data_IF_299882934549
#
_entry.id   IF_299882934549
#
_cell.length_a   1.000
_cell.length_b   1.000
_cell.length_c   1.000
_cell.angle_alpha   90.00
_cell.angle_beta   90.00
_cell.angle_gamma   90.00
#
_symmetry.space_group_name_H-M   'P 1'
#
loop_
_entity.id
_entity.type
_entity.pdbx_description
1 polymer ?
#
# COMPACT_ATOMS: atom_id res chain seq x y z
N UNK A 1 11.81 -23.96 -8.95
CA UNK A 1 11.88 -22.20 -9.25
C UNK A 1 12.73 -21.61 -8.26
N UNK A 2 13.64 -20.83 -8.56
CA UNK A 2 14.48 -20.38 -7.60
C UNK A 2 13.67 -19.06 -6.81
N UNK A 3 13.77 -19.38 -5.26
CA UNK A 3 13.18 -18.54 -4.52
C UNK A 3 13.20 -16.88 -4.87
N UNK A 4 14.33 -16.33 -5.24
CA UNK A 4 14.74 -15.51 -5.46
C UNK A 4 13.66 -14.84 -6.73
N UNK A 5 13.30 -16.05 -7.36
CA UNK A 5 12.40 -15.84 -8.50
C UNK A 5 10.83 -15.49 -8.49
N UNK A 6 10.29 -16.11 -7.13
CA UNK A 6 9.25 -15.88 -6.84
C UNK A 6 9.51 -14.70 -5.86
N UNK A 7 10.15 -14.36 -5.32
CA UNK A 7 9.81 -12.95 -4.37
C UNK A 7 10.01 -11.83 -5.88
N UNK A 8 10.91 -11.73 -6.32
CA UNK A 8 10.68 -11.07 -7.59
C UNK A 8 9.50 -10.82 -8.67
N UNK A 9 8.82 -11.92 -9.00
CA UNK A 9 7.90 -12.04 -9.67
C UNK A 9 6.40 -11.40 -8.66
N UNK A 10 7.17 -12.14 -7.25
CA UNK A 10 5.31 -11.09 -6.61
C UNK A 10 5.85 -9.44 -6.11
N UNK A 11 6.40 -9.24 -6.20
CA UNK A 11 7.34 -7.84 -6.10
C UNK A 11 6.72 -6.81 -7.37
N UNK A 12 6.83 -7.97 -8.46
CA UNK A 12 6.79 -6.94 -9.77
C UNK A 12 5.28 -6.55 -10.13
N UNK A 13 4.54 -8.05 -9.46
CA UNK A 13 2.74 -8.15 -9.50
C UNK A 13 2.20 -6.71 -9.10
N UNK A 14 2.68 -7.14 -7.68
CA UNK A 14 2.18 -6.22 -6.52
C UNK A 14 2.65 -4.88 -7.07
N UNK A 15 3.83 -4.06 -7.47
CA UNK A 15 4.10 -3.21 -7.68
C UNK A 15 3.17 -2.61 -9.05
N UNK A 16 2.95 -3.60 -10.03
CA UNK A 16 2.17 -2.67 -11.62
C UNK A 16 0.38 -3.10 -10.77
N UNK A 17 0.32 -3.58 -9.81
CA UNK A 17 -1.26 -3.64 -9.30
C UNK A 17 -1.52 -2.32 -8.41
N UNK A 18 -0.53 -2.02 -7.68
CA UNK A 18 0.05 -0.40 -6.94
C UNK A 18 -0.08 0.76 -7.85
N UNK A 19 0.56 0.69 -8.87
CA UNK A 19 0.88 1.46 -9.74
C UNK A 19 -0.50 2.27 -10.17
N UNK A 20 -0.84 0.79 -11.16
CA UNK A 20 -2.47 1.52 -11.94
C UNK A 20 -3.36 1.75 -11.18
N UNK A 21 -3.29 1.55 -9.87
CA UNK A 21 -4.48 2.18 -8.78
C UNK A 21 -3.81 3.35 -8.31
N UNK A 22 -2.49 3.78 -8.43
CA UNK A 22 -2.00 5.36 -7.96
C UNK A 22 -2.89 6.01 -9.34
N UNK A 23 -2.37 5.41 -10.73
CA UNK A 23 -2.82 5.99 -12.05
C UNK A 23 -4.33 6.40 -11.89
N UNK A 24 -4.85 5.50 -11.73
CA UNK A 24 -6.46 5.56 -11.95
C UNK A 24 -6.91 6.65 -11.22
N UNK A 25 -6.19 6.90 -9.61
CA UNK A 25 -6.78 7.83 -8.30
C UNK A 25 -6.60 9.01 -8.88
N UNK A 26 -5.74 9.39 -10.02
CA UNK A 26 -4.81 10.40 -10.01
C UNK A 26 -5.58 11.10 -11.25
N UNK A 27 -6.12 9.96 -12.26
CA UNK A 27 -7.19 10.26 -13.36
C UNK A 27 -8.08 10.78 -13.29
N UNK A 28 -8.83 9.60 -12.35
CA UNK A 28 -10.51 10.74 -11.81
C UNK A 28 -10.22 11.85 -10.74
N UNK A 29 -8.76 12.18 -10.69
CA UNK A 29 -8.73 13.67 -9.78
C UNK A 29 -8.84 14.45 -11.01
N UNK A 30 -8.11 14.22 -12.19
CA UNK A 30 -7.71 15.24 -13.36
C UNK A 30 -9.28 15.52 -14.32
N UNK A 31 -9.82 14.68 -14.00
CA UNK A 31 -11.07 14.24 -14.88
C UNK A 31 -11.98 15.31 -14.32
N UNK A 32 -11.89 15.83 -12.96
CA UNK A 32 -12.95 16.51 -12.97
C UNK A 32 -14.22 16.83 -12.16
N UNK A 33 -14.30 14.97 -11.23
CA UNK A 33 -15.53 14.73 -10.63
C UNK A 33 -14.93 15.76 -9.31
N UNK A 34 -15.72 16.54 -9.08
CA UNK A 34 -15.52 17.54 -7.86
C UNK A 34 -16.16 17.10 -6.81
N UNK A 35 -15.73 16.23 -6.25
CA UNK A 35 -16.43 15.69 -4.72
C UNK A 35 -14.66 15.50 -4.25
N UNK A 36 -13.84 15.43 -5.07
CA UNK A 36 -12.35 15.13 -4.39
C UNK A 36 -11.13 16.64 -4.48
N UNK A 37 -12.19 17.75 -4.49
CA UNK A 37 -11.41 19.28 -4.42
C UNK A 37 -11.24 19.80 -3.00
N UNK A 38 -12.38 18.83 -2.09
CA UNK A 38 -11.82 19.56 -1.15
C UNK A 38 -11.38 18.72 0.25
N UNK A 39 -11.22 17.61 -0.21
CA UNK A 39 -10.74 16.98 0.92
C UNK A 39 -9.27 16.35 0.34
N UNK A 40 -8.41 15.87 1.25
CA UNK A 40 -6.81 15.12 1.21
C UNK A 40 -7.05 13.91 0.81
N UNK A 41 -8.23 13.72 0.27
CA UNK A 41 -8.91 12.26 -0.10
C UNK A 41 -7.88 11.41 -1.60
N UNK A 42 -7.21 11.91 -2.32
CA UNK A 42 -6.78 11.22 -3.19
C UNK A 42 -5.24 10.49 -2.72
N UNK A 43 -4.66 11.35 -2.00
CA UNK A 43 -3.15 10.63 -1.81
C UNK A 43 -3.76 9.93 -0.66
N UNK A 44 -4.72 9.89 0.27
CA UNK A 44 -5.16 8.99 1.27
C UNK A 44 -5.47 8.03 0.51
N UNK A 45 -6.26 7.94 -0.43
CA UNK A 45 -6.82 6.87 -1.59
C UNK A 45 -5.84 5.76 -1.86
N UNK A 46 -4.59 6.40 -2.11
CA UNK A 46 -3.78 5.91 -3.31
C UNK A 46 -2.65 5.24 -2.02
N UNK A 47 -2.14 5.74 -1.18
CA UNK A 47 -1.85 5.27 0.01
C UNK A 47 -2.06 4.13 0.60
N UNK A 48 -3.35 4.04 0.98
CA UNK A 48 -4.30 2.80 1.76
C UNK A 48 -4.64 2.00 0.58
N UNK A 49 -4.56 1.81 -0.80
CA UNK A 49 -5.45 0.91 -1.02
C UNK A 49 -3.99 0.30 -2.12
N UNK A 50 -2.48 1.17 -2.03
CA UNK A 50 -1.60 0.78 -3.01
C UNK A 50 -1.05 -0.73 -1.70
N UNK A 51 -0.94 -0.16 -0.07
CA UNK A 51 -0.36 -1.25 1.37
C UNK A 51 -1.60 -1.95 0.97
N UNK A 52 -2.51 -1.90 0.89
CA UNK A 52 -3.94 -3.18 0.81
C UNK A 52 -2.98 -4.08 0.04
N UNK A 53 -3.19 -3.73 -1.74
CA UNK A 53 -2.77 -4.60 -2.71
C UNK A 53 -1.35 -5.30 -2.20
N UNK A 54 -0.81 -4.62 -1.87
CA UNK A 54 0.56 -4.58 -1.86
C UNK A 54 0.87 -5.90 -0.74
N UNK A 55 0.55 -5.58 0.52
CA UNK A 55 0.00 -6.51 2.07
C UNK A 55 -0.45 -7.91 1.70
N UNK A 56 -1.59 -7.47 0.49
CA UNK A 56 -2.04 -8.74 0.43
C UNK A 56 -1.45 -9.85 -0.47
N UNK A 57 -1.10 -9.27 -1.30
CA UNK A 57 -0.04 -10.40 -2.05
C UNK A 57 1.40 -11.35 -1.62
N UNK A 58 1.97 -10.02 -0.50
CA UNK A 58 3.27 -10.72 -0.46
C UNK A 58 2.55 -11.70 1.01
N UNK A 59 1.52 -11.71 1.60
CA UNK A 59 1.35 -11.97 2.69
C UNK A 59 0.36 -13.37 2.39
N UNK A 60 -0.39 -13.38 1.51
CA UNK A 60 -0.50 -14.64 0.28
C UNK A 60 0.54 -15.82 0.22
N UNK A 61 1.59 -15.09 -0.54
CA UNK A 61 2.49 -16.03 -1.35
C UNK A 61 4.02 -16.04 -0.07
N UNK A 62 4.06 -15.21 0.48
CA UNK A 62 4.78 -15.67 1.79
C UNK A 62 4.52 -15.05 2.87
N UNK A 63 3.75 -16.12 3.61
CA UNK A 63 2.57 -15.91 4.95
C UNK A 63 3.66 -15.81 5.81
N UNK A 64 5.04 -16.29 5.80
CA UNK A 64 5.78 -16.15 7.12
C UNK A 64 6.94 -15.09 7.49
N UNK A 65 6.75 -14.22 6.30
CA UNK A 65 7.16 -12.76 6.49
C UNK A 65 7.07 -12.00 6.95
N UNK A 66 7.45 -11.15 7.95
CA UNK A 66 7.35 -9.82 8.43
C UNK A 66 7.01 -8.49 7.64
N UNK A 67 5.69 -8.23 7.71
CA UNK A 67 5.70 -6.58 6.68
C UNK A 67 5.76 -5.85 7.78
N UNK A 68 6.39 -4.58 7.83
CA UNK A 68 6.57 -3.32 8.17
C UNK A 68 6.00 -1.92 7.21
N UNK A 69 5.18 -1.64 7.66
CA UNK A 69 3.94 -0.67 6.71
C UNK A 69 3.77 0.59 7.80
N UNK A 70 3.30 1.63 6.98
CA UNK A 70 2.73 2.88 7.79
C UNK A 70 1.50 2.89 7.76
N UNK A 71 0.69 2.77 7.11
CA UNK A 71 -0.67 3.29 7.11
C UNK A 71 -1.35 1.84 7.99
N UNK A 72 -2.63 2.31 9.30
CA UNK A 72 -3.12 1.24 9.76
C UNK A 72 -4.97 1.64 9.68
N UNK A 73 -5.70 0.95 10.06
CA UNK A 73 -7.09 1.10 9.11
C UNK A 73 -8.35 1.22 10.73
N UNK A 74 -7.28 1.95 11.18
CA UNK A 74 -8.20 2.90 12.08
C UNK A 74 -9.13 4.03 11.96
N UNK A 75 -8.22 4.96 10.98
CA UNK A 75 -8.61 6.11 10.66
C UNK A 75 -9.55 5.94 9.71
N UNK A 76 -9.62 4.94 8.83
CA UNK A 76 -10.45 4.34 7.57
C UNK A 76 -11.79 3.61 8.40
N UNK A 77 -11.58 3.63 9.60
CA UNK A 77 -12.77 2.83 10.32
C UNK A 77 -13.87 3.71 11.11
N UNK A 78 -13.69 4.94 11.06
CA UNK A 78 -14.16 6.17 12.09
C UNK A 78 -15.36 6.51 10.99
N UNK A 79 -16.34 7.20 11.23
CA UNK A 79 -17.41 6.95 10.65
C UNK A 79 -17.56 7.90 9.78
N UNK A 80 -16.52 9.32 9.82
CA UNK A 80 -16.34 10.41 9.04
C UNK A 80 -15.72 10.06 7.76
N UNK A 81 -14.95 8.67 7.98
CA UNK A 81 -14.06 8.26 6.91
C UNK A 81 -14.41 6.82 6.20
N UNK A 82 -15.64 6.73 6.31
CA UNK A 82 -16.11 5.44 5.50
C UNK A 82 -16.75 5.63 3.98
N UNK A 83 -16.64 7.01 3.68
CA UNK A 83 -16.83 7.15 1.97
C UNK A 83 -15.39 7.33 1.45
N UNK A 84 -14.48 6.97 2.69
CA UNK A 84 -13.03 7.26 1.72
C UNK A 84 -12.54 5.48 1.88
N UNK A 85 -12.73 4.60 2.50
CA UNK A 85 -13.27 3.26 2.76
C UNK A 85 -13.90 2.52 1.83
N UNK A 86 -14.82 2.75 1.26
CA UNK A 86 -15.68 2.80 0.20
C UNK A 86 -14.95 2.87 -1.10
N UNK A 87 -14.46 4.12 -1.27
CA UNK A 87 -13.65 4.25 -2.40
C UNK A 87 -12.53 3.59 -2.43
N UNK A 88 -11.54 3.47 -1.62
CA UNK A 88 -10.44 2.30 -1.27
C UNK A 88 -10.88 1.19 -1.75
N UNK A 89 -11.97 0.74 -1.38
CA UNK A 89 -12.58 -0.58 -1.05
C UNK A 89 -12.96 -0.98 -3.41
N UNK A 90 -13.87 0.35 -4.08
CA UNK A 90 -14.03 0.53 -4.96
C UNK A 90 -12.52 0.38 -6.11
N UNK A 91 -11.39 1.31 -6.36
CA UNK A 91 -10.60 0.99 -6.64
C UNK A 91 -9.56 -0.23 -6.75
N UNK A 92 -10.24 -1.22 -5.55
CA UNK A 92 -9.00 -2.03 -5.24
C UNK A 92 -9.90 -3.25 -6.24
N UNK A 93 -11.46 -2.79 -5.99
CA UNK A 93 -12.25 -4.31 -7.03
C UNK A 93 -12.37 -4.18 -8.04
N UNK A 94 -11.65 -2.96 -8.81
CA UNK A 94 -10.53 -3.22 -10.34
C UNK A 94 -9.82 -4.09 -10.68
N UNK A 95 -9.16 -4.52 -9.53
CA UNK A 95 -7.91 -5.29 -10.04
C UNK A 95 -7.98 -6.59 -8.81
N UNK A 96 -9.13 -6.55 -8.17
CA UNK A 96 -8.95 -7.36 -7.33
C UNK A 96 -10.55 -7.52 -6.99
N UNK A 97 -11.26 -7.93 -8.65
CA UNK A 97 -12.64 -8.44 -7.91
C UNK A 97 -13.54 -9.07 -6.57
N UNK A 98 -14.44 -8.81 -6.57
CA UNK A 98 -15.25 -9.51 -4.58
C UNK A 98 -14.45 -8.84 -3.43
N UNK A 99 -13.67 -7.83 -3.72
CA UNK A 99 -13.32 -7.54 -2.29
C UNK A 99 -14.41 -6.77 -1.34
N UNK A 100 -13.89 -7.04 -0.05
CA UNK A 100 -15.00 -6.14 0.84
C UNK A 100 -14.32 -5.31 1.39
N UNK A 101 -14.97 -4.11 1.84
CA UNK A 101 -14.11 -2.88 2.94
C UNK A 101 -13.26 -3.98 4.02
N UNK A 102 -13.94 -5.16 4.70
CA UNK A 102 -13.41 -5.74 5.32
C UNK A 102 -11.93 -6.15 5.07
N UNK A 103 -12.53 -7.42 3.93
CA UNK A 103 -10.89 -7.67 4.06
C UNK A 103 -9.61 -5.70 3.80
N UNK A 104 -9.90 -5.48 2.38
CA UNK A 104 -9.45 -4.35 2.40
C UNK A 104 -8.58 -3.58 3.56
N UNK A 105 -9.07 -3.55 5.06
CA UNK A 105 -8.59 -2.85 6.61
C UNK A 105 -7.89 -4.02 7.05
N UNK A 106 -8.30 -5.57 6.85
CA UNK A 106 -7.34 -6.92 7.53
C UNK A 106 -6.42 -6.67 6.14
N UNK A 107 -6.48 -6.56 5.40
CA UNK A 107 -4.98 -6.20 4.26
C UNK A 107 -4.10 -5.13 4.85
N UNK A 108 -4.97 -4.15 5.05
CA UNK A 108 -3.20 -2.85 5.37
C UNK A 108 -3.33 -3.16 6.69
N UNK A 109 -3.97 -3.80 8.00
CA UNK A 109 -3.92 -4.04 8.90
C UNK A 109 -2.40 -5.43 9.51
N UNK A 110 -2.24 -6.28 8.46
CA UNK A 110 -1.54 -7.36 7.96
C UNK A 110 -0.18 -7.25 8.20
N UNK A 111 0.13 -6.05 8.57
CA UNK A 111 1.32 -5.36 9.22
C UNK A 111 1.62 -5.84 10.37
N UNK A 112 2.40 -6.20 10.97
CA UNK A 112 2.96 -6.91 12.56
C UNK A 112 3.10 -4.93 13.28
N UNK A 113 2.41 -4.65 13.84
CA UNK A 113 2.60 -3.46 14.66
C UNK A 113 3.38 -3.26 15.63
N UNK A 114 4.54 -4.21 15.04
CA UNK A 114 5.37 -3.74 16.40
C UNK A 114 6.39 -2.61 15.53
N UNK A 115 5.80 -1.52 16.33
CA UNK A 115 6.70 -0.05 16.23
C UNK A 115 8.32 -1.21 15.74
N UNK A 116 9.53 -0.81 14.85
CA UNK A 116 10.47 -1.37 14.87
C UNK A 116 11.53 -0.84 16.36
N UNK A 117 11.52 -1.59 16.98
CA UNK A 117 12.45 -2.42 18.42
C UNK A 117 13.67 -2.07 17.90
N UNK A 118 14.30 -1.08 16.97
CA UNK A 118 15.63 -1.21 16.57
C UNK A 118 16.40 -2.01 17.89
N UNK A 119 16.73 -3.25 17.23
CA UNK A 119 17.81 -4.45 17.10
C UNK A 119 18.16 -4.30 18.62
N UNK A 120 18.11 -5.21 19.29
CA UNK A 120 19.11 -5.66 20.07
C UNK A 120 19.91 -6.50 19.39
N UNK A 121 21.56 -6.20 18.87
CA UNK A 121 22.35 -6.98 18.45
C UNK A 121 22.80 -8.33 18.64
N UNK A 122 21.95 -9.12 18.29
CA UNK A 122 22.73 -10.58 18.75
C UNK A 122 21.83 -11.86 18.35
N UNK A 123 21.06 -11.99 17.30
CA UNK A 123 20.80 -13.34 16.39
C UNK A 123 20.30 -13.01 15.14
N UNK A 124 21.36 -14.00 14.88
CA UNK A 124 21.03 -14.49 13.08
C UNK A 124 19.85 -13.85 12.62
N UNK A 125 19.55 -13.18 11.70
CA UNK A 125 18.44 -13.21 10.89
C UNK A 125 18.21 -13.72 9.44
N UNK A 126 17.37 -13.99 8.93
CA UNK A 126 17.22 -14.03 7.51
C UNK A 126 16.38 -12.86 7.36
N UNK A 127 16.12 -12.47 6.06
CA UNK A 127 16.05 -10.85 5.69
C UNK A 127 14.95 -10.51 5.52
N UNK A 128 14.78 -9.24 6.05
CA UNK A 128 13.86 -8.30 6.24
C UNK A 128 13.34 -7.79 5.02
N UNK A 129 12.44 -8.24 3.98
CA UNK A 129 12.44 -7.01 2.81
C UNK A 129 11.59 -6.04 3.60
N UNK A 130 12.76 -5.21 3.67
CA UNK A 130 11.55 -3.46 3.95
C UNK A 130 11.35 -3.16 2.71
N UNK A 131 10.19 -2.88 2.69
CA UNK A 131 9.82 -2.15 1.46
C UNK A 131 9.05 -0.71 1.69
N UNK A 132 10.12 0.23 1.65
CA UNK A 132 9.76 1.62 2.03
C UNK A 132 9.10 2.43 0.32
N UNK A 133 7.73 2.75 1.05
CA UNK A 133 7.10 3.24 0.09
C UNK A 133 7.19 4.62 0.40
N UNK A 134 7.89 5.79 -0.66
CA UNK A 134 8.14 7.46 -0.24
C UNK A 134 7.07 8.26 -0.61
N UNK A 135 6.90 8.72 0.74
CA UNK A 135 5.68 9.30 0.98
C UNK A 135 5.60 10.85 -0.13
N UNK A 136 4.79 10.81 -1.14
CA UNK A 136 4.13 11.81 -1.62
C UNK A 136 4.67 13.42 -1.51
N UNK A 137 4.52 13.10 -0.13
CA UNK A 137 4.90 14.85 0.55
C UNK A 137 6.83 15.01 0.68
N UNK A 138 7.38 14.36 0.41
CA UNK A 138 8.81 14.61 0.25
C UNK A 138 9.42 15.57 -0.96
N UNK A 139 8.82 16.78 -1.38
CA UNK A 139 9.49 17.64 -2.09
C UNK A 139 10.70 17.89 -2.08
N UNK A 140 11.52 16.83 -2.69
CA UNK A 140 12.97 16.97 -2.83
C UNK A 140 13.83 16.35 -3.45
N UNK A 141 13.06 15.45 -4.23
CA UNK A 141 13.91 14.32 -5.04
C UNK A 141 14.57 15.84 -6.44
N UNK A 142 15.78 16.68 -6.04
CA UNK A 142 16.47 16.57 -7.36
C UNK A 142 16.81 15.53 -8.25
N UNK A 143 16.15 15.70 -9.56
CA UNK A 143 16.75 14.76 -10.72
C UNK A 143 18.02 15.43 -11.13
N UNK A 144 19.03 14.70 -10.58
CA UNK A 144 20.75 15.38 -11.70
C UNK A 144 20.61 14.45 -12.73
N UNK A 145 20.34 15.02 -13.64
CA UNK A 145 20.90 14.98 -15.14
C UNK A 145 22.54 14.46 -14.97
N UNK A 146 22.80 13.32 -15.22
CA UNK A 146 24.26 12.78 -15.47
C UNK A 146 24.28 12.42 -17.24
N UNK A 147 24.70 12.95 -17.59
CA UNK A 147 25.14 12.34 -18.94
C UNK A 147 25.60 11.29 -19.42
#
# INVERSE_FOLDING_TARGET
MDETSAEFVTALEAMIKASSLCQKTREDLVGGESILKRDRSPVTIADYGSQAIICKLIKERFPGDTIVAEEDSKELRKPDHLKILEKVTSYINTFIPGTSSEEVCSWIDTFDGAKPRFLNRGKKRRSVSTLSIPRASDRGVEWVDSY
#
